data_IF_663182249573
#
_entry.id   IF_663182249573
#
_cell.length_a   1.000
_cell.length_b   1.000
_cell.length_c   1.000
_cell.angle_alpha   90.00
_cell.angle_beta   90.00
_cell.angle_gamma   90.00
#
_symmetry.space_group_name_H-M   'P 1'
#
loop_
_entity.id
_entity.type
_entity.pdbx_description
1 polymer ?
#
# COMPACT_ATOMS: atom_id res chain seq x y z
N UNK A 1 -12.44 -5.13 13.39
CA UNK A 1 -11.03 -5.27 13.29
C UNK A 1 -10.77 -5.98 12.48
N UNK A 2 -9.36 -5.51 11.76
CA UNK A 2 -8.79 -6.82 10.97
C UNK A 2 -7.87 -6.74 11.86
N UNK A 3 -7.31 -8.32 12.21
CA UNK A 3 -6.31 -9.02 13.45
C UNK A 3 -5.88 -9.70 11.75
N UNK A 4 -4.19 -9.56 11.96
CA UNK A 4 -3.24 -10.76 11.14
C UNK A 4 -2.94 -11.91 11.87
N UNK A 5 -2.65 -12.76 11.29
CA UNK A 5 -2.26 -14.09 12.11
C UNK A 5 -0.75 -13.98 13.20
N UNK A 6 -0.26 -12.75 13.67
CA UNK A 6 0.81 -12.34 13.96
C UNK A 6 -0.10 -12.00 15.46
N UNK A 7 -1.33 -12.07 15.48
CA UNK A 7 -2.79 -11.49 16.61
C UNK A 7 -2.17 -9.67 16.85
N UNK A 8 -1.39 -8.96 15.49
CA UNK A 8 -1.69 -7.43 15.40
C UNK A 8 -3.13 -7.06 14.74
N UNK A 9 -3.77 -5.79 15.65
CA UNK A 9 -4.57 -5.12 15.25
C UNK A 9 -3.91 -4.54 14.40
N UNK A 10 -5.03 -4.82 12.79
CA UNK A 10 -4.08 -3.57 11.36
C UNK A 10 -4.92 -2.94 10.85
N UNK A 11 -6.02 -3.09 11.01
CA UNK A 11 -7.40 -1.95 11.13
C UNK A 11 -8.50 -1.93 11.93
N UNK A 12 -8.86 -0.71 12.80
CA UNK A 12 -10.20 -0.67 13.34
C UNK A 12 -11.15 0.35 12.62
N UNK A 13 -12.65 -0.26 12.74
CA UNK A 13 -13.82 0.36 11.44
C UNK A 13 -14.66 0.68 12.70
N UNK A 14 -15.33 1.91 12.71
CA UNK A 14 -16.06 2.31 14.23
C UNK A 14 -17.33 2.61 12.87
N UNK A 15 -18.44 1.88 13.11
CA UNK A 15 -19.57 2.52 12.36
C UNK A 15 -21.03 2.44 13.41
N UNK A 16 -21.88 3.71 13.68
CA UNK A 16 -23.10 3.68 14.26
C UNK A 16 -24.16 2.66 14.30
N UNK A 17 -25.48 2.46 15.26
CA UNK A 17 -26.31 1.97 14.97
C UNK A 17 -26.79 1.93 13.14
N UNK A 18 -26.97 3.28 13.24
CA UNK A 18 -27.75 3.42 11.90
C UNK A 18 -27.29 3.57 10.69
N UNK A 19 -25.46 3.22 11.14
CA UNK A 19 -25.39 3.12 9.18
C UNK A 19 -24.71 1.50 8.63
N UNK A 20 -25.01 0.94 7.76
CA UNK A 20 -24.72 -0.20 7.54
C UNK A 20 -23.28 0.29 7.13
N UNK A 21 -22.16 -0.68 7.01
CA UNK A 21 -20.96 -1.27 6.47
C UNK A 21 -20.98 -1.45 5.26
N UNK A 22 -19.69 -0.76 4.65
CA UNK A 22 -19.47 -1.37 2.86
C UNK A 22 -18.60 -2.49 3.08
N UNK A 23 -19.03 -3.37 2.56
CA UNK A 23 -18.36 -5.20 2.83
C UNK A 23 -17.49 -4.77 1.35
N UNK A 24 -17.73 -4.53 0.62
CA UNK A 24 -16.77 -4.38 -0.44
C UNK A 24 -15.56 -3.70 -0.07
N UNK A 25 -15.26 -2.43 0.58
CA UNK A 25 -14.27 -1.75 1.43
C UNK A 25 -13.20 -2.30 2.22
N UNK A 26 -14.16 -3.30 3.39
CA UNK A 26 -13.70 -4.24 4.04
C UNK A 26 -12.17 -5.53 3.07
N UNK A 27 -13.07 -5.96 2.42
CA UNK A 27 -12.70 -7.06 1.02
C UNK A 27 -11.31 -6.21 0.78
N UNK A 28 -11.45 -5.03 0.42
CA UNK A 28 -10.22 -4.26 -0.59
C UNK A 28 -9.82 -4.23 0.48
N UNK A 29 -9.94 -3.57 1.58
CA UNK A 29 -8.90 -3.34 2.23
C UNK A 29 -8.47 -4.66 3.19
N UNK A 30 -9.25 -5.91 3.04
CA UNK A 30 -8.03 -6.61 3.56
C UNK A 30 -7.08 -7.55 1.87
N UNK A 31 -7.59 -7.56 1.04
CA UNK A 31 -6.43 -7.53 -0.32
C UNK A 31 -5.44 -6.65 0.17
N UNK A 32 -5.47 -5.38 0.48
CA UNK A 32 -3.96 -4.37 0.23
C UNK A 32 -3.47 -4.30 1.65
N UNK A 33 -3.86 -4.96 2.60
CA UNK A 33 -3.38 -5.48 3.74
C UNK A 33 -2.11 -6.83 3.72
N UNK A 34 -2.90 -7.65 2.71
CA UNK A 34 -2.17 -8.83 2.55
C UNK A 34 -1.13 -8.92 1.58
N UNK A 35 -1.15 -7.81 0.31
CA UNK A 35 -0.23 -6.86 -0.45
C UNK A 35 0.79 -6.16 -0.12
N UNK A 36 0.45 -5.38 0.81
CA UNK A 36 1.29 -5.07 1.56
C UNK A 36 2.34 -5.37 2.30
N UNK A 37 2.20 -6.85 2.89
CA UNK A 37 2.65 -7.49 3.82
C UNK A 37 3.92 -8.53 2.65
N UNK A 38 2.86 -8.82 2.05
CA UNK A 38 3.64 -9.98 0.90
C UNK A 38 4.93 -9.39 -0.01
N UNK A 39 4.71 -7.94 -0.31
CA UNK A 39 5.60 -7.12 -1.25
C UNK A 39 6.16 -5.81 -0.78
N UNK A 40 6.17 -5.87 1.02
CA UNK A 40 6.71 -4.78 1.03
C UNK A 40 6.43 -3.21 0.33
N UNK A 41 5.13 -3.12 -0.26
CA UNK A 41 4.44 -1.81 -0.92
C UNK A 41 3.85 -1.25 -0.21
N UNK A 42 3.63 0.19 -0.29
CA UNK A 42 2.13 0.92 0.07
C UNK A 42 1.22 0.73 -0.84
N UNK A 43 0.01 0.85 -0.34
CA UNK A 43 -1.36 1.22 -1.55
C UNK A 43 -1.91 2.59 -1.19
N UNK A 44 -1.68 3.22 -2.56
CA UNK A 44 -2.42 4.69 -2.82
C UNK A 44 -3.89 4.72 -2.18
N UNK A 45 -4.46 5.92 -2.21
CA UNK A 45 -5.76 6.13 -1.95
C UNK A 45 -6.49 5.75 -3.05
N UNK A 46 -7.80 4.96 -2.20
CA UNK A 46 -8.57 3.97 -3.43
C UNK A 46 -7.94 3.26 -4.08
N UNK A 47 -6.91 2.32 -4.24
CA UNK A 47 -6.30 1.73 -4.48
C UNK A 47 -6.94 0.47 -4.47
N UNK A 48 -6.96 -0.43 -6.39
CA UNK A 48 -7.71 -1.86 -6.39
C UNK A 48 -6.86 -2.90 -6.97
N UNK A 49 -6.96 -4.15 -6.49
CA UNK A 49 -6.65 -5.09 -7.19
C UNK A 49 -5.80 -4.71 -8.47
N UNK A 50 -4.36 -4.75 -8.94
CA UNK A 50 -4.22 -4.22 -10.29
C UNK A 50 -3.66 -3.26 -10.67
N UNK A 51 -3.89 -1.95 -9.64
CA UNK A 51 -3.34 -0.82 -9.93
C UNK A 51 -1.74 -0.34 -9.21
N UNK A 52 -1.51 0.11 -9.72
CA UNK A 52 0.18 0.63 -9.61
C UNK A 52 -0.24 1.22 -8.19
N UNK A 53 1.05 0.39 -7.46
CA UNK A 53 1.61 0.76 -5.96
C UNK A 53 2.56 1.88 -5.54
N UNK A 54 2.97 2.34 -4.39
CA UNK A 54 3.75 3.15 -4.24
C UNK A 54 4.78 2.26 -3.37
N UNK A 55 6.36 2.39 -3.73
CA UNK A 55 7.59 2.59 -3.37
C UNK A 55 7.98 3.42 -1.81
N UNK A 56 7.50 2.47 -1.09
CA UNK A 56 8.01 3.43 0.70
C UNK A 56 9.12 4.28 -0.14
N UNK A 57 9.12 5.63 0.56
CA UNK A 57 10.10 6.94 0.68
C UNK A 57 11.19 6.09 1.33
N UNK A 58 12.27 6.68 0.61
CA UNK A 58 13.92 6.74 1.25
C UNK A 58 13.58 7.02 2.49
N UNK A 59 14.64 6.00 3.36
CA UNK A 59 14.89 7.11 5.15
C UNK A 59 16.20 7.39 4.58
N UNK A 60 16.62 7.96 3.72
CA UNK A 60 18.42 8.55 4.13
C UNK A 60 18.46 8.93 2.65
N UNK A 61 19.28 10.10 2.62
CA UNK A 61 19.79 11.52 1.21
C UNK A 61 20.38 10.19 0.31
N UNK A 62 21.18 9.23 0.79
CA UNK A 62 21.81 8.17 -0.25
C UNK A 62 20.78 7.59 -0.88
N UNK A 63 19.86 7.04 -0.54
CA UNK A 63 18.72 6.17 -0.76
C UNK A 63 17.88 7.26 -2.02
N UNK A 64 17.39 8.30 -1.41
CA UNK A 64 16.45 8.87 -1.86
C UNK A 64 17.79 9.40 -3.60
N UNK A 65 18.50 9.87 -3.54
CA UNK A 65 19.57 10.13 -4.89
C UNK A 65 19.48 9.02 -6.05
N UNK A 66 20.13 7.86 -5.37
CA UNK A 66 19.82 6.61 -5.91
C UNK A 66 18.73 5.91 -6.52
N UNK A 67 17.71 6.17 -5.87
CA UNK A 67 16.03 5.88 -6.18
C UNK A 67 15.54 7.02 -7.99
N UNK A 68 16.02 8.16 -7.47
CA UNK A 68 16.28 9.12 -8.72
C UNK A 68 17.32 9.78 -9.71
N UNK A 69 18.26 8.37 -9.36
CA UNK A 69 18.99 8.35 -10.60
C UNK A 69 18.98 6.89 -11.13
N UNK A 70 18.65 6.25 -10.01
CA UNK A 70 18.45 4.73 -11.20
C UNK A 70 17.38 4.25 -10.66
N UNK A 71 15.97 4.63 -10.73
CA UNK A 71 14.80 4.22 -10.66
C UNK A 71 14.78 3.05 -11.06
N UNK A 72 13.95 1.99 -9.91
CA UNK A 72 13.61 0.70 -10.43
C UNK A 72 12.65 0.16 -12.21
N UNK A 73 12.61 -0.40 -12.81
CA UNK A 73 12.45 -0.33 -14.38
C UNK A 73 10.89 -0.42 -13.73
N UNK A 74 10.22 0.12 -14.75
CA UNK A 74 8.68 0.25 -15.08
C UNK A 74 8.04 1.42 -13.72
N UNK A 75 8.95 2.13 -12.91
CA UNK A 75 8.52 3.18 -11.42
C UNK A 75 8.36 4.38 -12.47
N UNK A 76 7.09 5.38 -12.02
CA UNK A 76 6.70 6.46 -12.07
C UNK A 76 7.37 7.48 -10.91
N UNK A 77 8.49 7.94 -11.15
CA UNK A 77 9.00 8.92 -10.28
C UNK A 77 8.53 10.33 -10.06
N UNK A 78 7.47 10.73 -9.52
CA UNK A 78 7.24 11.93 -9.37
C UNK A 78 8.05 13.03 -8.70
N UNK A 79 8.37 12.09 -7.64
CA UNK A 79 9.14 12.95 -6.66
C UNK A 79 10.74 11.95 -6.04
N UNK A 80 11.62 12.16 -5.10
CA UNK A 80 12.11 11.47 -4.32
C UNK A 80 11.62 10.47 -3.74
N UNK A 81 10.26 11.11 -2.67
CA UNK A 81 9.68 10.49 -1.47
C UNK A 81 8.20 9.60 -2.09
N UNK A 82 8.10 9.94 -3.60
CA UNK A 82 6.86 9.59 -4.05
C UNK A 82 7.32 8.70 -5.64
N UNK A 83 6.86 7.62 -5.56
CA UNK A 83 7.66 6.89 -6.82
C UNK A 83 6.39 5.65 -6.61
N UNK A 84 5.77 5.41 -8.00
CA UNK A 84 5.10 4.55 -8.36
C UNK A 84 5.00 3.04 -9.35
N UNK A 85 4.79 2.26 -8.97
CA UNK A 85 5.33 1.41 -9.66
C UNK A 85 4.04 0.25 -10.02
N UNK A 86 4.31 -0.65 -10.72
CA UNK A 86 3.27 -1.31 -11.13
C UNK A 86 3.04 -2.32 -10.03
N UNK A 87 1.92 -3.13 -9.66
CA UNK A 87 1.72 -4.23 -8.89
C UNK A 87 2.52 -5.23 -8.95
N UNK A 88 3.46 -5.87 -8.31
CA UNK A 88 4.06 -7.49 -8.17
C UNK A 88 2.88 -8.16 -8.47
N UNK A 89 3.26 -9.37 -9.70
CA UNK A 89 2.25 -10.22 -9.33
C UNK A 89 2.42 -11.42 -8.88
N UNK A 90 1.74 -12.62 -8.61
CA UNK A 90 2.19 -13.46 -7.75
C UNK A 90 3.10 -14.53 -8.29
#
# INVERSE_FOLDING_TARGET
FIIDPQATVRAILYYPLSNGRNIEEIERLLIALQTTDKHKIATPANWKPGEDVIIPPPGSCGAAKERVESPPPGAKVLDWFLTLAPCPKD
#
